data_IF_063705870012
#
_entry.id   IF_063705870012
#
_cell.length_a   1.000
_cell.length_b   1.000
_cell.length_c   1.000
_cell.angle_alpha   90.00
_cell.angle_beta   90.00
_cell.angle_gamma   90.00
#
_symmetry.space_group_name_H-M   'P 1'
#
loop_
_entity.id
_entity.type
_entity.pdbx_description
1 polymer ?
#
# COMPACT_ATOMS: atom_id res chain seq x y z
N UNK A 1 9.82 12.83 -22.89
CA UNK A 1 11.07 12.19 -22.75
C UNK A 1 10.49 10.56 -23.05
N UNK A 2 12.04 10.23 -22.97
CA UNK A 2 12.13 8.42 -23.35
C UNK A 2 12.28 7.62 -22.22
N UNK A 3 11.42 6.80 -21.49
CA UNK A 3 11.29 6.59 -20.20
C UNK A 3 11.30 5.07 -20.07
N UNK A 4 11.75 4.71 -19.10
CA UNK A 4 12.02 3.08 -18.76
C UNK A 4 10.94 3.01 -17.31
N UNK A 5 9.76 2.14 -17.96
CA UNK A 5 9.16 2.03 -16.35
C UNK A 5 9.30 0.85 -15.51
N UNK A 6 9.69 1.13 -14.49
CA UNK A 6 9.88 -0.27 -13.65
C UNK A 6 9.01 0.21 -12.06
N UNK A 7 7.84 -1.26 -12.41
CA UNK A 7 6.86 -1.13 -11.03
C UNK A 7 6.04 -2.93 -11.86
N UNK A 8 5.41 -3.07 -10.76
CA UNK A 8 4.69 -4.54 -10.57
C UNK A 8 3.12 -4.31 -9.67
N UNK A 9 2.62 -4.09 -8.88
CA UNK A 9 1.49 -4.25 -8.83
C UNK A 9 0.44 -3.36 -9.14
N UNK A 10 -0.82 -3.18 -9.15
CA UNK A 10 -1.73 -2.23 -9.68
C UNK A 10 -1.53 -0.95 -9.54
N UNK A 11 -1.19 -0.44 -8.48
CA UNK A 11 -0.62 1.05 -8.41
C UNK A 11 0.30 1.26 -9.22
N UNK A 12 1.25 0.80 -10.04
CA UNK A 12 2.21 0.56 -10.67
C UNK A 12 1.53 0.62 -12.21
N UNK A 13 0.44 -0.01 -12.51
CA UNK A 13 0.16 -0.16 -13.49
C UNK A 13 -1.01 0.97 -13.83
N UNK A 14 -1.53 1.54 -12.80
CA UNK A 14 -2.26 2.74 -13.13
C UNK A 14 -1.29 3.94 -13.71
N UNK A 15 -0.08 4.11 -12.98
CA UNK A 15 0.55 5.09 -13.02
C UNK A 15 1.16 4.61 -14.86
N UNK A 16 1.31 3.80 -15.03
CA UNK A 16 1.57 3.48 -16.62
C UNK A 16 0.87 3.52 -17.37
N UNK A 17 -0.30 3.12 -17.42
CA UNK A 17 -1.46 3.85 -17.99
C UNK A 17 -1.75 5.16 -18.21
N UNK A 18 -1.56 6.01 -17.19
CA UNK A 18 -1.81 7.45 -17.49
C UNK A 18 -0.49 7.85 -17.99
N UNK A 19 0.73 7.38 -17.56
CA UNK A 19 1.96 7.75 -18.63
C UNK A 19 1.87 7.26 -19.87
N UNK A 20 1.06 6.38 -20.79
CA UNK A 20 1.06 5.77 -22.03
C UNK A 20 0.14 7.14 -22.26
N UNK A 21 -0.62 7.52 -21.79
CA UNK A 21 -1.43 8.52 -22.31
C UNK A 21 -0.82 10.01 -22.19
N UNK A 22 0.38 10.07 -21.80
CA UNK A 22 1.23 11.37 -22.20
C UNK A 22 2.18 11.87 -23.20
N UNK A 23 2.48 12.48 -23.60
CA UNK A 23 3.58 12.82 -24.60
C UNK A 23 4.72 12.36 -24.09
N UNK A 24 5.14 11.80 -23.28
CA UNK A 24 6.15 10.12 -22.90
C UNK A 24 6.06 9.16 -23.81
N UNK A 25 7.39 9.05 -24.36
CA UNK A 25 7.31 7.68 -24.89
C UNK A 25 8.24 6.85 -23.80
N UNK A 26 6.94 5.68 -23.70
CA UNK A 26 7.72 3.79 -22.84
C UNK A 26 8.46 3.50 -23.67
N UNK A 27 9.47 3.54 -24.04
CA UNK A 27 10.71 2.76 -24.49
C UNK A 27 10.79 1.39 -23.86
N UNK A 28 10.00 1.32 -22.75
CA UNK A 28 10.63 -0.50 -21.96
C UNK A 28 9.80 -0.92 -20.66
N UNK A 29 9.78 -1.52 -20.57
CA UNK A 29 9.39 -1.68 -19.06
C UNK A 29 10.18 -3.13 -18.44
N UNK A 30 10.35 -2.80 -16.93
CA UNK A 30 10.62 -3.59 -16.05
C UNK A 30 9.93 -4.05 -14.79
N UNK A 31 9.31 -5.46 -14.48
CA UNK A 31 8.99 -6.21 -13.54
C UNK A 31 9.12 -7.47 -13.12
N UNK A 32 8.63 -7.52 -11.70
CA UNK A 32 9.00 -8.25 -10.74
C UNK A 32 8.36 -9.60 -12.13
N UNK A 33 9.56 -10.78 -11.77
CA UNK A 33 9.01 -12.44 -12.43
C UNK A 33 7.78 -12.84 -12.15
N UNK A 34 7.19 -13.51 -12.90
CA UNK A 34 5.52 -14.07 -12.57
C UNK A 34 5.59 -14.75 -10.99
N UNK A 35 4.81 -15.22 -10.34
CA UNK A 35 4.72 -15.55 -9.28
C UNK A 35 3.78 -16.77 -9.25
N UNK A 36 3.66 -18.21 -9.33
CA UNK A 36 2.75 -19.34 -9.00
C UNK A 36 1.83 -18.58 -7.58
N UNK A 37 0.19 -19.07 -8.64
CA UNK A 37 -0.78 -18.66 -7.73
C UNK A 37 -0.98 -19.68 -6.48
N UNK A 38 -1.14 -19.03 -5.45
CA UNK A 38 -0.83 -19.53 -4.01
C UNK A 38 -1.91 -21.38 -3.82
N UNK A 39 -2.40 -21.70 -5.18
CA UNK A 39 -2.97 -22.85 -5.14
C UNK A 39 -2.59 -23.51 -6.41
N UNK A 40 -2.11 -23.21 -7.14
CA UNK A 40 -1.80 -23.17 -8.71
C UNK A 40 -0.27 -23.26 -9.20
N UNK A 41 -0.11 -24.32 -9.85
CA UNK A 41 1.42 -23.93 -10.65
C UNK A 41 1.51 -23.17 -11.41
N UNK A 42 0.05 -22.78 -12.07
CA UNK A 42 -0.03 -21.63 -12.65
C UNK A 42 0.60 -20.26 -12.34
N UNK A 43 1.43 -19.64 -13.29
CA UNK A 43 2.13 -18.41 -13.59
C UNK A 43 1.45 -17.21 -13.49
N UNK A 44 1.60 -15.81 -12.84
CA UNK A 44 0.46 -15.03 -12.98
C UNK A 44 1.68 -13.68 -13.13
N UNK A 45 1.24 -13.32 -14.41
CA UNK A 45 1.90 -12.18 -14.37
C UNK A 45 1.48 -10.77 -13.36
N UNK A 46 2.98 -9.79 -13.11
CA UNK A 46 2.41 -8.59 -12.30
C UNK A 46 1.27 -7.87 -13.09
N UNK A 47 0.59 -7.12 -12.86
CA UNK A 47 -0.29 -6.33 -13.47
C UNK A 47 0.77 -5.26 -14.43
N UNK A 48 1.81 -4.76 -14.38
CA UNK A 48 2.10 -3.95 -15.40
C UNK A 48 2.66 -4.86 -16.17
N UNK A 49 3.21 -5.75 -15.82
CA UNK A 49 3.45 -7.11 -17.08
C UNK A 49 2.18 -7.52 -17.91
N UNK A 50 1.39 -7.37 -17.61
CA UNK A 50 -0.28 -7.28 -18.49
C UNK A 50 -0.14 -6.51 -19.31
N UNK A 51 -0.43 -5.06 -18.72
CA UNK A 51 -0.39 -3.66 -19.53
C UNK A 51 0.00 -3.76 -20.31
N UNK A 52 1.76 -4.27 -20.07
CA UNK A 52 2.46 -4.10 -21.33
C UNK A 52 2.78 -4.63 -22.39
N UNK A 53 2.65 -5.82 -22.18
CA UNK A 53 1.99 -6.90 -23.11
C UNK A 53 1.09 -6.61 -24.22
N UNK A 54 -0.39 -5.85 -23.41
CA UNK A 54 -1.71 -5.32 -24.07
C UNK A 54 -1.47 -4.58 -24.94
N UNK A 55 0.05 -3.38 -24.54
CA UNK A 55 0.46 -2.51 -25.32
C UNK A 55 1.43 -2.50 -25.98
N UNK A 56 1.92 -4.04 -26.35
CA UNK A 56 3.33 -4.66 -27.46
C UNK A 56 4.17 -3.37 -26.78
N UNK A 57 4.45 -3.26 -25.60
CA UNK A 57 5.64 -2.53 -24.74
C UNK A 57 6.84 -3.95 -24.28
N UNK A 58 8.06 -3.44 -24.90
CA UNK A 58 8.96 -5.11 -24.37
C UNK A 58 9.29 -4.57 -23.32
N UNK A 59 9.17 -6.26 -22.37
CA UNK A 59 9.13 -5.99 -20.91
C UNK A 59 10.05 -7.23 -20.32
N UNK A 60 11.79 -6.47 -19.94
CA UNK A 60 12.15 -7.23 -19.05
C UNK A 60 11.82 -7.65 -17.09
N UNK A 61 11.57 -8.86 -16.98
CA UNK A 61 11.76 -9.91 -15.76
C UNK A 61 12.93 -10.54 -15.28
N UNK A 62 14.05 -9.45 -14.57
CA UNK A 62 15.25 -10.29 -14.56
C UNK A 62 14.96 -10.57 -12.79
N UNK A 63 15.22 -12.05 -12.51
CA UNK A 63 15.60 -12.24 -10.82
C UNK A 63 16.61 -11.55 -10.34
N UNK A 64 17.70 -10.72 -11.00
CA UNK A 64 18.39 -10.05 -9.89
C UNK A 64 18.73 -8.83 -10.82
N UNK A 65 19.68 -7.94 -10.30
CA UNK A 65 19.81 -6.50 -10.81
C UNK A 65 20.82 -6.21 -10.69
N UNK A 66 21.43 -7.05 -9.74
CA UNK A 66 22.84 -6.18 -8.97
C UNK A 66 23.73 -5.99 -10.09
N UNK A 67 24.35 -7.37 -11.02
CA UNK A 67 25.95 -7.26 -11.59
C UNK A 67 25.35 -6.43 -12.93
N UNK A 68 24.18 -5.78 -13.64
CA UNK A 68 24.47 -5.21 -14.59
C UNK A 68 23.64 -6.10 -15.60
N UNK A 69 22.68 -6.81 -15.30
CA UNK A 69 21.71 -7.78 -16.14
C UNK A 69 21.14 -6.54 -16.45
N UNK A 70 20.74 -5.38 -16.10
CA UNK A 70 19.37 -4.63 -17.14
C UNK A 70 20.28 -3.46 -17.80
N UNK A 71 21.57 -3.58 -17.99
CA UNK A 71 22.33 -3.00 -19.21
C UNK A 71 22.32 -3.21 -20.29
N UNK A 72 22.28 -4.07 -20.42
CA UNK A 72 22.01 -4.41 -22.28
C UNK A 72 20.39 -3.85 -22.85
N UNK A 73 19.51 -4.36 -21.65
CA UNK A 73 18.32 -3.35 -22.06
C UNK A 73 18.26 -1.97 -21.96
N UNK A 74 18.73 -1.58 -20.53
CA UNK A 74 18.99 -0.11 -20.54
C UNK A 74 20.02 1.23 -22.25
N UNK A 75 20.66 0.08 -22.08
CA UNK A 75 21.69 0.89 -23.58
C UNK A 75 21.09 0.29 -24.71
N UNK A 76 19.77 -0.51 -24.79
CA UNK A 76 19.26 -1.06 -26.35
C UNK A 76 18.09 0.61 -26.27
N UNK A 77 17.31 0.56 -24.84
CA UNK A 77 16.10 1.28 -24.66
C UNK A 77 16.48 2.96 -25.03
N UNK A 78 17.78 3.05 -23.98
CA UNK A 78 18.25 4.69 -24.14
C UNK A 78 17.43 5.28 -23.29
N UNK A 79 16.69 5.35 -22.47
CA UNK A 79 15.87 5.98 -21.46
C UNK A 79 16.40 7.25 -20.98
N UNK A 80 15.56 8.76 -21.55
CA UNK A 80 16.25 9.51 -20.81
C UNK A 80 15.75 10.23 -19.53
N UNK A 81 14.68 8.71 -18.32
CA UNK A 81 14.14 9.18 -17.47
C UNK A 81 14.20 7.42 -17.14
N UNK A 82 14.46 6.56 -15.81
CA UNK A 82 13.80 5.77 -15.46
C UNK A 82 12.58 6.37 -14.51
N UNK A 83 11.27 5.63 -14.83
CA UNK A 83 10.15 5.47 -13.65
C UNK A 83 10.11 4.33 -12.67
N UNK A 84 10.21 4.78 -11.58
CA UNK A 84 9.82 3.33 -10.47
C UNK A 84 8.53 4.06 -9.38
N UNK A 85 7.68 2.46 -9.78
CA UNK A 85 6.66 2.73 -8.97
C UNK A 85 6.25 1.06 -8.34
N UNK A 86 6.68 1.06 -7.20
CA UNK A 86 6.39 -0.17 -6.05
C UNK A 86 7.16 -1.18 -6.95
N UNK A 87 8.15 -1.06 -7.44
CA UNK A 87 9.04 -2.20 -8.07
C UNK A 87 9.37 -3.06 -7.14
N UNK A 88 9.82 -2.95 -5.76
CA UNK A 88 10.31 -4.01 -4.70
C UNK A 88 11.88 -4.22 -4.63
N UNK A 89 12.67 -3.69 -5.72
CA UNK A 89 14.28 -4.26 -5.66
C UNK A 89 14.78 -2.80 -5.56
N UNK A 90 15.79 -2.63 -4.80
CA UNK A 90 16.81 -1.74 -4.43
C UNK A 90 17.75 -1.97 -5.64
N UNK A 91 17.45 -0.84 -6.16
CA UNK A 91 18.46 0.01 -7.64
C UNK A 91 19.83 0.23 -7.69
N UNK A 92 20.73 -0.82 -8.05
CA UNK A 92 21.99 -0.71 -7.88
C UNK A 92 22.56 0.24 -8.71
N UNK A 93 23.62 1.23 -8.41
CA UNK A 93 24.05 2.26 -8.81
C UNK A 93 24.41 1.98 -10.39
N UNK A 94 24.48 1.54 -11.00
CA UNK A 94 24.72 1.76 -12.57
C UNK A 94 22.90 1.58 -13.62
N UNK A 95 22.17 1.40 -12.87
CA UNK A 95 20.80 1.78 -13.27
C UNK A 95 20.68 3.35 -12.38
N UNK A 96 20.81 3.64 -11.33
CA UNK A 96 20.69 5.00 -10.74
C UNK A 96 21.05 5.81 -11.54
N UNK A 97 22.45 6.15 -12.13
CA UNK A 97 23.24 6.60 -12.62
C UNK A 97 23.34 7.13 -14.50
N UNK A 98 22.07 6.14 -14.79
CA UNK A 98 22.33 5.41 -16.11
C UNK A 98 21.44 6.48 -17.13
N UNK A 99 20.25 7.55 -16.58
CA UNK A 99 19.20 8.23 -17.40
C UNK A 99 19.93 9.91 -17.07
N UNK A 100 19.81 10.49 -17.94
CA UNK A 100 20.10 11.63 -17.99
C UNK A 100 19.36 12.63 -16.74
N UNK A 101 17.60 12.15 -17.13
CA UNK A 101 16.55 12.89 -15.35
C UNK A 101 17.09 11.76 -14.41
N UNK A 102 17.96 11.05 -14.31
CA UNK A 102 18.11 10.12 -12.97
C UNK A 102 16.73 8.98 -12.99
N UNK A 103 16.74 8.53 -11.92
CA UNK A 103 15.51 7.68 -11.22
C UNK A 103 14.37 8.64 -10.60
N UNK A 104 13.02 8.16 -11.08
CA UNK A 104 12.31 8.87 -10.40
C UNK A 104 11.05 7.92 -9.68
N UNK A 105 11.69 8.19 -8.36
CA UNK A 105 10.16 7.08 -7.66
C UNK A 105 8.74 8.00 -7.31
N UNK A 106 7.86 7.47 -7.50
CA UNK A 106 6.55 7.96 -6.98
C UNK A 106 5.91 7.30 -5.87
N UNK A 107 6.78 8.03 -4.98
CA UNK A 107 6.62 7.49 -3.68
C UNK A 107 5.08 7.60 -2.46
N UNK A 108 4.59 6.64 -2.01
CA UNK A 108 3.01 6.41 -1.07
C UNK A 108 2.70 7.43 -0.15
N UNK A 109 3.55 8.47 -0.11
CA UNK A 109 3.65 9.60 1.79
C UNK A 109 3.98 10.77 1.09
N UNK A 110 3.55 11.94 2.07
CA UNK A 110 4.80 13.40 2.09
C UNK A 110 5.67 12.79 2.72
N UNK A 111 7.03 12.88 2.05
CA UNK A 111 8.04 12.73 2.35
C UNK A 111 8.48 13.81 3.38
N UNK A 112 9.56 13.92 4.45
CA UNK A 112 10.06 13.08 4.83
C UNK A 112 9.21 11.67 5.74
N UNK A 113 8.06 12.14 6.17
CA UNK A 113 7.24 11.02 6.52
C UNK A 113 6.78 9.45 5.78
N UNK A 114 6.91 8.73 6.77
CA UNK A 114 6.68 7.29 6.41
C UNK A 114 7.47 6.75 4.78
N UNK A 115 8.92 6.93 4.91
CA UNK A 115 9.33 6.28 4.21
C UNK A 115 9.59 4.69 4.20
N UNK A 116 9.72 3.95 3.33
CA UNK A 116 9.44 2.38 3.48
C UNK A 116 8.31 1.71 2.85
N UNK A 117 8.22 0.79 2.92
CA UNK A 117 7.19 -0.41 2.16
C UNK A 117 5.45 0.20 2.32
N UNK A 118 4.95 0.30 3.37
CA UNK A 118 3.87 0.51 3.85
C UNK A 118 3.42 1.96 4.23
N UNK A 119 3.55 2.61 3.23
CA UNK A 119 3.49 4.52 3.89
C UNK A 119 1.79 4.17 3.89
N UNK A 120 1.01 4.42 3.34
CA UNK A 120 -0.52 4.23 3.18
C UNK A 120 -0.86 3.66 4.18
N UNK A 121 -0.41 2.30 5.04
CA UNK A 121 -1.26 1.60 5.84
C UNK A 121 -0.77 2.38 6.71
N UNK A 122 0.28 2.94 7.30
CA UNK A 122 0.85 3.97 8.60
C UNK A 122 -0.18 4.99 8.58
N UNK A 123 -0.19 5.65 7.31
CA UNK A 123 -0.59 6.84 7.31
C UNK A 123 -2.78 6.50 8.14
N UNK A 124 -3.10 5.66 7.95
CA UNK A 124 -4.19 5.23 8.73
C UNK A 124 -4.05 4.44 9.71
N UNK A 125 -2.91 3.95 9.86
CA UNK A 125 -2.57 3.20 11.64
C UNK A 125 -2.60 4.19 12.49
N UNK A 126 -1.71 5.41 12.08
CA UNK A 126 -1.55 7.09 12.87
C UNK A 126 -2.68 7.92 13.17
N UNK A 127 -3.64 7.38 12.33
CA UNK A 127 -4.92 8.24 11.86
C UNK A 127 -4.69 9.57 11.67
N UNK A 128 -3.89 9.70 10.61
CA UNK A 128 -3.88 10.92 9.74
C UNK A 128 -4.93 11.30 9.21
N UNK A 129 -5.14 12.65 9.13
CA UNK A 129 -6.14 13.68 8.31
C UNK A 129 -5.57 13.29 6.89
N UNK A 130 -4.65 13.61 6.60
CA UNK A 130 -4.22 13.56 5.11
C UNK A 130 -3.02 12.71 5.02
N UNK A 131 -2.41 12.56 4.08
CA UNK A 131 -1.01 11.74 3.29
C UNK A 131 -1.38 12.51 1.86
N UNK A 132 0.02 11.75 1.01
CA UNK A 132 -0.02 11.81 -0.68
C UNK A 132 0.72 11.29 -1.08
N UNK A 133 1.39 11.73 -2.08
CA UNK A 133 2.21 11.48 -3.28
C UNK A 133 3.23 12.09 -3.27
N UNK A 134 4.26 12.08 -3.31
CA UNK A 134 5.79 12.52 -3.18
C UNK A 134 6.58 11.86 -4.39
N UNK A 135 6.64 12.38 -5.99
CA UNK A 135 8.08 11.88 -6.87
C UNK A 135 9.11 12.52 -6.18
N UNK A 136 10.32 11.64 -6.01
CA UNK A 136 11.28 12.02 -5.51
C UNK A 136 13.11 11.54 -6.91
N UNK A 137 13.82 12.11 -6.68
CA UNK A 137 15.04 11.30 -7.34
C UNK A 137 15.58 10.62 -6.36
N UNK A 138 15.75 8.87 -7.05
CA UNK A 138 16.25 8.00 -5.86
C UNK A 138 18.01 8.08 -5.79
N UNK A 139 18.08 7.70 -5.09
CA UNK A 139 19.89 7.66 -4.10
C UNK A 139 19.46 6.17 -3.88
N UNK A 140 21.16 5.51 -3.23
CA UNK A 140 21.15 4.74 -2.93
C UNK A 140 20.70 4.52 -1.40
N UNK A 141 19.78 5.13 -0.95
CA UNK A 141 19.05 5.15 0.62
C UNK A 141 17.77 4.64 0.12
N UNK A 142 17.33 4.48 1.54
CA UNK A 142 15.46 3.67 1.53
C UNK A 142 15.08 5.53 1.91
N UNK A 143 14.17 5.61 0.38
CA UNK A 143 13.74 6.93 0.07
C UNK A 143 13.67 7.63 0.59
N UNK A 144 15.34 8.14 0.60
CA UNK A 144 16.14 9.91 1.43
C UNK A 144 16.31 10.55 0.05
N UNK A 145 16.37 10.43 -1.08
CA UNK A 145 16.42 11.04 -2.21
C UNK A 145 15.58 12.24 -1.96
N UNK A 146 16.45 13.67 -3.11
CA UNK A 146 15.50 14.53 -3.28
C UNK A 146 14.24 14.88 -3.75
N UNK A 147 13.07 15.41 -3.62
CA UNK A 147 12.08 15.50 -3.63
C UNK A 147 11.55 16.49 -4.78
N UNK A 148 10.78 15.67 -5.49
CA UNK A 148 10.33 16.75 -6.83
C UNK A 148 9.30 17.44 -6.95
N UNK A 149 8.11 16.85 -6.44
CA UNK A 149 6.64 17.47 -6.76
C UNK A 149 5.70 16.70 -5.33
N UNK A 150 5.02 17.66 -4.55
CA UNK A 150 4.25 16.57 -3.56
C UNK A 150 2.71 17.17 -4.20
N UNK A 151 1.71 15.80 -4.14
CA UNK A 151 0.39 16.06 -4.07
C UNK A 151 -0.15 15.80 -2.56
N UNK A 152 -0.93 16.35 -1.97
CA UNK A 152 -1.62 15.79 -0.95
C UNK A 152 -2.95 15.33 -1.11
N UNK A 153 -3.27 14.31 -0.33
CA UNK A 153 -4.24 13.50 -0.40
C UNK A 153 -4.91 12.92 1.17
N UNK A 154 -6.30 13.48 0.78
CA UNK A 154 -7.38 13.57 2.32
C UNK A 154 -7.91 12.33 2.70
N UNK A 155 -7.61 12.12 4.07
CA UNK A 155 -8.09 10.58 4.36
C UNK A 155 -9.34 10.99 5.33
N UNK A 156 -10.38 10.43 4.50
CA UNK A 156 -11.82 10.13 5.15
C UNK A 156 -11.92 9.52 6.47
N UNK A 157 -12.93 9.51 7.23
CA UNK A 157 -13.05 8.93 8.44
C UNK A 157 -13.23 7.32 7.86
N UNK A 158 -14.31 7.23 6.58
CA UNK A 158 -14.71 5.75 6.22
C UNK A 158 -13.62 5.05 5.28
N UNK A 159 -12.37 5.87 5.03
CA UNK A 159 -11.10 5.35 4.22
C UNK A 159 -10.60 4.03 4.37
N UNK A 160 -10.72 2.97 3.90
CA UNK A 160 -9.57 1.82 4.65
C UNK A 160 -8.35 1.94 3.72
N UNK A 161 -7.96 0.63 3.48
CA UNK A 161 -6.46 0.61 2.77
C UNK A 161 -6.92 0.72 1.67
N UNK A 162 -7.67 -0.23 1.01
CA UNK A 162 -8.04 -0.26 -0.55
C UNK A 162 -8.86 1.09 -0.98
N UNK A 163 -9.42 2.12 -0.45
CA UNK A 163 -10.49 3.02 -0.85
C UNK A 163 -9.34 4.21 -0.90
N UNK A 164 -8.15 4.26 0.08
CA UNK A 164 -7.51 5.54 0.51
C UNK A 164 -5.90 4.86 -1.20
N UNK A 165 -5.63 3.71 -0.94
CA UNK A 165 -4.81 3.05 -1.97
C UNK A 165 -5.40 3.55 -3.26
N UNK A 166 -6.67 3.48 -4.01
CA UNK A 166 -7.00 4.11 -5.40
C UNK A 166 -7.11 5.60 -5.05
N UNK A 167 -7.60 6.24 -4.23
CA UNK A 167 -7.30 7.91 -4.51
C UNK A 167 -6.00 8.14 -4.25
N UNK A 168 -4.67 7.55 -3.97
CA UNK A 168 -3.37 7.29 -4.05
C UNK A 168 -2.80 7.37 -5.21
N UNK A 169 -3.11 5.65 -5.71
CA UNK A 169 -3.16 5.69 -7.11
C UNK A 169 -3.36 6.85 -8.24
N UNK A 170 -4.14 6.98 -8.31
CA UNK A 170 -5.17 7.86 -9.38
C UNK A 170 -4.08 9.63 -8.86
N UNK A 171 -3.66 10.21 -7.55
CA UNK A 171 -3.09 10.97 -7.57
C UNK A 171 -1.57 11.07 -7.97
N UNK A 172 -0.85 9.66 -7.70
CA UNK A 172 0.44 9.66 -7.81
C UNK A 172 0.72 9.33 -9.81
N UNK A 173 -0.59 8.80 -10.46
CA UNK A 173 -0.58 8.72 -11.90
C UNK A 173 -0.15 10.09 -12.61
N UNK A 174 -1.39 11.17 -11.58
CA UNK A 174 -1.28 12.71 -12.45
C UNK A 174 0.08 13.58 -11.62
N UNK A 175 0.40 12.95 -10.79
CA UNK A 175 1.66 13.54 -9.98
C UNK A 175 3.25 13.23 -11.36
N UNK A 176 2.97 12.17 -11.69
CA UNK A 176 3.92 11.27 -12.26
C UNK A 176 4.38 11.91 -13.37
N UNK A 177 3.28 12.30 -14.10
CA UNK A 177 3.05 12.84 -15.51
C UNK A 177 3.17 14.88 -15.41
N UNK A 178 2.75 15.22 -14.05
CA UNK A 178 3.10 16.55 -14.12
C UNK A 178 4.36 16.98 -13.55
N UNK A 179 5.24 15.88 -13.06
CA UNK A 179 7.11 15.77 -12.77
C UNK A 179 7.92 15.47 -14.11
N UNK A 180 7.75 14.82 -14.43
CA UNK A 180 8.19 14.13 -15.80
C UNK A 180 8.24 15.34 -17.02
N UNK A 181 7.17 16.10 -16.93
CA UNK A 181 7.11 17.70 -17.70
C UNK A 181 7.74 18.33 -17.34
N UNK A 182 7.84 19.00 -15.67
CA UNK A 182 8.25 19.58 -15.15
C UNK A 182 9.69 19.80 -15.14
N UNK A 183 10.45 18.40 -14.98
CA UNK A 183 12.11 18.37 -15.09
C UNK A 183 11.83 18.48 -16.68
N UNK A 184 11.87 18.11 -17.52
CA UNK A 184 12.01 18.06 -19.01
C UNK A 184 11.78 19.63 -19.15
N UNK A 185 11.37 20.35 -18.87
CA UNK A 185 10.98 22.03 -18.99
C UNK A 185 12.28 22.84 -18.05
N UNK A 186 12.80 21.97 -16.94
CA UNK A 186 13.47 22.85 -15.79
C UNK A 186 12.58 23.74 -14.64
N UNK A 187 11.44 23.24 -15.05
CA UNK A 187 10.34 24.18 -13.63
C UNK A 187 10.52 23.47 -12.50
N UNK A 188 10.45 22.47 -12.60
CA UNK A 188 11.28 21.33 -11.40
C UNK A 188 12.38 20.91 -10.94
N UNK A 189 12.69 21.60 -9.73
CA UNK A 189 14.16 21.55 -9.15
C UNK A 189 14.03 20.58 -7.92
N UNK A 190 14.94 19.67 -8.16
CA UNK A 190 15.12 18.92 -6.80
C UNK A 190 15.13 19.44 -5.31
N UNK A 191 14.53 18.92 -4.03
CA UNK A 191 14.75 19.86 -3.03
C UNK A 191 15.06 18.33 -1.85
N UNK A 192 15.98 18.56 -0.99
CA UNK A 192 16.39 18.07 -0.07
C UNK A 192 15.14 17.93 0.89
N UNK A 193 15.12 16.45 1.63
CA UNK A 193 14.20 16.31 2.32
C UNK A 193 14.48 17.03 4.13
N UNK A 194 14.08 17.72 4.08
CA UNK A 194 14.28 18.25 5.87
C UNK A 194 13.04 17.64 6.67
N UNK A 195 13.45 18.35 8.05
CA UNK A 195 12.60 18.02 9.32
C UNK A 195 12.43 16.08 9.61
N UNK A 196 11.28 16.21 10.42
CA UNK A 196 11.10 15.00 11.06
C UNK A 196 10.87 13.74 10.41
N UNK A 197 11.64 12.56 10.16
CA UNK A 197 11.25 11.41 9.48
C UNK A 197 10.96 10.19 10.30
N UNK A 198 9.66 9.88 9.05
CA UNK A 198 9.84 8.24 10.14
C UNK A 198 9.52 7.14 9.10
N UNK A 199 9.54 6.00 9.59
CA UNK A 199 9.73 4.82 8.94
C UNK A 199 8.43 3.89 8.69
N UNK A 200 7.81 3.22 7.74
CA UNK A 200 6.16 2.65 7.44
C UNK A 200 7.35 1.19 6.95
N UNK A 201 7.24 0.24 7.94
CA UNK A 201 8.26 -0.97 7.59
C UNK A 201 6.86 -1.89 7.37
N UNK A 202 7.79 -3.68 6.28
CA UNK A 202 6.95 -3.95 5.98
C UNK A 202 5.79 -4.44 6.77
N UNK A 203 4.32 -4.87 6.58
CA UNK A 203 3.39 -5.17 7.57
C UNK A 203 3.70 -6.82 7.70
N UNK A 204 3.86 -7.28 9.24
CA UNK A 204 3.97 -8.64 9.52
C UNK A 204 2.67 -9.11 10.63
N UNK A 205 2.46 -10.41 11.11
CA UNK A 205 1.24 -11.18 11.20
C UNK A 205 0.94 -10.32 12.10
N UNK A 206 2.10 -9.92 13.46
CA UNK A 206 1.59 -9.63 14.76
C UNK A 206 0.94 -8.09 14.63
N UNK A 207 1.64 -7.64 13.88
CA UNK A 207 0.87 -5.72 14.02
C UNK A 207 -0.35 -6.34 13.15
N UNK A 208 -0.89 -7.11 12.71
CA UNK A 208 -2.12 -7.18 12.37
C UNK A 208 -3.23 -7.93 13.14
N UNK A 209 -2.71 -8.46 14.34
CA UNK A 209 -3.32 -8.86 15.79
C UNK A 209 -4.54 -8.01 16.23
N UNK A 210 -5.89 -7.92 16.61
CA UNK A 210 -5.94 -6.80 17.11
C UNK A 210 -5.28 -7.01 18.98
N UNK A 211 -5.28 -5.71 19.48
CA UNK A 211 -5.44 -5.64 20.93
C UNK A 211 -6.39 -4.84 21.31
N UNK A 212 -7.28 -5.22 22.38
CA UNK A 212 -8.30 -4.76 22.67
C UNK A 212 -7.89 -3.94 24.06
N UNK A 213 -7.33 -4.13 24.77
CA UNK A 213 -6.31 -3.26 25.82
C UNK A 213 -6.05 -1.44 25.70
N UNK A 214 -5.95 -1.58 23.95
CA UNK A 214 -5.96 -0.41 22.99
C UNK A 214 -7.08 0.24 23.28
N UNK A 215 -7.04 1.94 22.12
CA UNK A 215 -8.06 2.89 22.57
C UNK A 215 -8.66 2.34 21.60
N UNK A 216 -10.30 2.70 21.55
CA UNK A 216 -11.02 2.33 20.25
C UNK A 216 -10.37 2.38 19.08
N UNK A 217 -10.23 3.73 18.90
CA UNK A 217 -9.68 4.57 17.79
C UNK A 217 -8.42 3.84 17.32
N UNK A 218 -7.40 3.21 18.04
CA UNK A 218 -6.14 3.01 17.61
C UNK A 218 -7.02 1.58 17.26
N UNK A 219 -7.88 0.83 17.32
CA UNK A 219 -7.95 -0.51 16.77
C UNK A 219 -8.87 -0.64 15.66
N UNK A 220 -9.95 1.01 15.63
CA UNK A 220 -10.19 1.04 14.32
C UNK A 220 -9.78 1.59 13.16
N UNK A 221 -8.92 2.24 13.60
CA UNK A 221 -7.94 2.75 12.50
C UNK A 221 -6.40 1.68 12.07
N UNK A 222 -6.60 0.00 13.16
CA UNK A 222 -5.50 -1.14 12.47
C UNK A 222 -6.34 -1.64 11.77
N UNK A 223 -8.26 -2.11 12.15
CA UNK A 223 -8.65 -2.22 11.00
C UNK A 223 -9.10 -2.08 9.40
N UNK A 224 -8.95 -0.90 9.67
CA UNK A 224 -9.39 -0.32 8.18
C UNK A 224 -8.28 -0.04 7.53
N UNK A 225 -6.59 0.29 8.04
CA UNK A 225 -5.46 0.28 7.55
C UNK A 225 -5.21 -1.57 6.81
N UNK A 226 -5.73 -2.06 7.74
CA UNK A 226 -5.17 -3.92 6.94
C UNK A 226 -6.68 -4.37 6.26
N UNK A 227 -7.95 -3.83 5.79
CA UNK A 227 -9.03 -3.84 5.33
C UNK A 227 -8.75 -3.64 3.86
N UNK A 228 -9.44 -4.54 2.57
CA UNK A 228 -9.41 -5.65 2.78
C UNK A 228 -7.89 -6.79 3.07
N UNK A 229 -6.99 -6.72 2.78
CA UNK A 229 -5.63 -6.81 2.69
C UNK A 229 -4.85 -6.29 3.46
N UNK A 230 -3.70 -7.11 4.24
CA UNK A 230 -3.65 -8.41 4.83
C UNK A 230 -4.99 -8.41 6.07
N UNK A 231 -5.51 -7.98 5.99
CA UNK A 231 -7.05 -7.97 7.27
C UNK A 231 -6.60 -8.33 8.42
N UNK A 232 -6.83 -7.10 9.39
CA UNK A 232 -7.12 -7.73 10.98
C UNK A 232 -7.46 -8.76 11.37
N UNK A 233 -6.94 -9.42 12.43
CA UNK A 233 -7.22 -10.25 13.21
C UNK A 233 -7.30 -10.17 14.48
N UNK A 234 -8.27 -11.01 15.21
CA UNK A 234 -8.64 -11.42 16.30
C UNK A 234 -9.01 -13.00 16.65
N UNK A 235 -8.74 -13.42 18.04
CA UNK A 235 -9.48 -14.97 18.00
C UNK A 235 -10.55 -14.85 18.88
N UNK A 236 -11.82 -15.92 18.68
CA UNK A 236 -13.32 -15.93 19.45
C UNK A 236 -12.97 -17.40 19.43
N UNK A 237 -13.20 -17.74 20.39
CA UNK A 237 -13.74 -19.30 20.77
C UNK A 237 -12.53 -20.09 20.37
N UNK A 238 -11.35 -19.75 20.50
CA UNK A 238 -9.84 -20.63 19.97
C UNK A 238 -9.69 -20.49 18.25
N UNK A 239 -10.73 -19.72 17.66
CA UNK A 239 -10.36 -19.58 16.56
C UNK A 239 -10.35 -18.57 16.01
N UNK A 240 -9.35 -18.29 14.90
CA UNK A 240 -9.16 -17.10 14.39
C UNK A 240 -9.90 -16.42 13.24
N UNK A 241 -10.44 -15.05 13.45
CA UNK A 241 -11.41 -14.49 12.96
C UNK A 241 -10.95 -13.02 12.03
N UNK A 242 -10.56 -13.01 11.04
CA UNK A 242 -10.43 -12.07 10.23
C UNK A 242 -11.33 -10.94 10.28
N UNK A 243 -11.45 -9.92 10.55
CA UNK A 243 -12.09 -8.31 10.63
C UNK A 243 -11.72 -7.51 9.55
N UNK A 244 -12.99 -7.29 8.56
CA UNK A 244 -12.85 -6.31 7.53
C UNK A 244 -13.61 -4.98 7.87
N UNK A 245 -14.57 -4.99 8.72
CA UNK A 245 -14.93 -3.52 9.18
C UNK A 245 -15.48 -3.53 10.48
N UNK A 246 -15.48 -2.27 11.09
CA UNK A 246 -15.75 -2.12 12.26
C UNK A 246 -16.37 -0.36 12.31
N UNK A 247 -17.23 -0.66 13.61
CA UNK A 247 -17.78 0.66 14.04
C UNK A 247 -17.38 0.95 15.45
N UNK A 248 -17.16 2.81 16.02
CA UNK A 248 -16.79 2.90 16.96
C UNK A 248 -18.10 3.11 17.49
N UNK A 249 -18.59 2.39 18.76
CA UNK A 249 -19.36 2.55 19.71
C UNK A 249 -19.63 3.51 20.79
N UNK A 250 -20.91 4.23 20.55
CA UNK A 250 -20.97 5.39 21.93
C UNK A 250 -21.91 4.46 22.83
N UNK A 251 -21.28 5.22 23.96
CA UNK A 251 -22.21 4.87 25.26
C UNK A 251 -20.73 4.23 26.40
N UNK A 252 -21.55 3.79 27.38
CA UNK A 252 -21.08 3.13 28.67
C UNK A 252 -21.17 1.70 28.44
N UNK A 253 -19.92 1.17 28.68
CA UNK A 253 -19.79 -0.73 28.59
C UNK A 253 -18.96 -1.00 29.69
N UNK A 254 -19.68 -1.63 30.46
CA UNK A 254 -19.14 -3.01 31.24
C UNK A 254 -18.28 -4.01 31.21
N UNK A 255 -17.43 -4.61 31.59
CA UNK A 255 -16.64 -5.67 31.43
C UNK A 255 -14.93 -5.37 31.16
N UNK A 256 -14.06 -6.48 31.10
CA UNK A 256 -12.70 -6.05 30.64
C UNK A 256 -12.43 -6.05 29.43
N UNK A 257 -11.50 -5.29 28.45
CA UNK A 257 -11.20 -4.95 27.26
C UNK A 257 -10.72 -6.26 26.96
N UNK A 258 -11.74 -7.02 25.66
CA UNK A 258 -11.83 -8.26 24.61
C UNK A 258 -13.41 -8.54 24.81
N UNK A 259 -14.12 -8.59 26.10
CA UNK A 259 -14.92 -8.50 26.45
C UNK A 259 -16.44 -8.70 25.45
N UNK A 260 -16.72 -9.42 24.88
CA UNK A 260 -18.10 -9.12 24.11
C UNK A 260 -19.21 -8.71 24.73
N UNK A 261 -19.89 -7.78 24.74
CA UNK A 261 -20.90 -6.42 25.76
C UNK A 261 -22.19 -6.66 24.97
N UNK A 262 -22.32 -7.31 23.65
CA UNK A 262 -23.99 -7.22 23.17
C UNK A 262 -24.30 -9.09 22.88
N UNK A 263 -25.21 -9.42 22.92
CA UNK A 263 -25.66 -10.51 22.58
C UNK A 263 -26.30 -10.68 21.30
N UNK A 264 -26.77 -9.23 20.48
CA UNK A 264 -27.19 -9.59 19.18
C UNK A 264 -26.29 -8.72 18.36
N UNK A 265 -24.95 -8.50 18.69
CA UNK A 265 -24.03 -7.80 17.98
C UNK A 265 -22.61 -7.72 18.41
N UNK A 266 -21.80 -7.96 17.42
CA UNK A 266 -20.80 -8.32 17.94
C UNK A 266 -19.59 -6.75 18.36
N UNK A 267 -20.38 -6.34 19.90
CA UNK A 267 -19.93 -5.09 20.35
C UNK A 267 -18.56 -5.47 21.07
N UNK A 268 -17.48 -5.31 21.20
CA UNK A 268 -16.38 -5.90 21.70
C UNK A 268 -15.76 -4.29 22.86
N UNK A 269 -15.43 -5.20 23.65
CA UNK A 269 -15.27 -3.78 25.14
C UNK A 269 -13.80 -3.72 24.55
N UNK A 270 -13.07 -1.75 24.40
CA UNK A 270 -11.87 -1.65 24.67
C UNK A 270 -11.70 -0.85 25.92
N UNK A 271 -10.22 -0.69 25.58
CA UNK A 271 -9.39 0.55 26.81
C UNK A 271 -10.45 2.02 27.24
N UNK A 272 -11.39 2.42 26.33
CA UNK A 272 -11.92 3.30 26.58
C UNK A 272 -13.17 3.88 26.09
N UNK A 273 -14.17 2.36 25.18
CA UNK A 273 -15.29 2.71 25.10
C UNK A 273 -15.90 0.95 24.21
N UNK A 274 -15.99 1.29 23.15
CA UNK A 274 -16.70 0.04 22.92
C UNK A 274 -16.16 -0.19 20.70
N UNK A 275 -15.86 -1.36 20.47
CA UNK A 275 -15.76 -1.34 19.08
C UNK A 275 -17.04 -2.55 18.30
N UNK A 276 -18.07 -2.08 17.51
CA UNK A 276 -18.72 -3.22 16.81
C UNK A 276 -17.77 -3.56 15.65
N UNK A 277 -17.61 -5.15 15.79
CA UNK A 277 -16.85 -5.66 14.57
C UNK A 277 -17.96 -5.91 13.49
N UNK A 278 -18.45 -5.43 12.40
CA UNK A 278 -19.43 -5.28 11.72
C UNK A 278 -19.47 -6.59 10.44
N UNK A 279 -17.60 -6.70 9.66
CA UNK A 279 -17.92 -7.67 8.85
C UNK A 279 -16.69 -8.50 8.91
N UNK A 280 -16.67 -10.16 9.37
CA UNK A 280 -16.06 -10.62 9.63
C UNK A 280 -15.75 -11.89 9.00
N UNK A 281 -14.79 -12.68 8.79
CA UNK A 281 -14.57 -13.91 8.27
C UNK A 281 -13.87 -15.23 9.21
N UNK A 282 -14.60 -15.98 9.71
CA UNK A 282 -14.36 -16.97 11.10
C UNK A 282 -13.27 -17.81 9.91
N UNK A 283 -12.19 -18.17 10.21
CA UNK A 283 -11.34 -19.51 9.92
C UNK A 283 -11.90 -20.38 9.10
N UNK A 284 -11.43 -20.76 8.17
CA UNK A 284 -12.49 -21.35 6.45
C UNK A 284 -13.91 -21.61 6.63
N UNK A 285 -14.31 -19.91 7.20
CA UNK A 285 -16.02 -19.74 6.46
C UNK A 285 -15.74 -18.46 5.27
N UNK A 286 -16.49 -18.25 4.82
CA UNK A 286 -16.76 -16.66 3.59
C UNK A 286 -17.15 -15.58 4.64
N UNK A 287 -16.72 -13.98 4.42
CA UNK A 287 -17.40 -13.51 4.75
C UNK A 287 -18.63 -13.17 5.18
N UNK A 288 -19.37 -12.61 6.33
CA UNK A 288 -20.69 -12.41 6.78
C UNK A 288 -20.79 -11.55 7.96
N UNK A 289 -22.18 -10.85 7.82
CA UNK A 289 -22.32 -9.70 9.17
C UNK A 289 -22.04 -10.42 10.59
N UNK A 290 -21.69 -9.51 11.40
CA UNK A 290 -21.38 -10.04 13.05
C UNK A 290 -22.69 -10.58 13.79
N UNK A 291 -24.14 -10.22 13.23
CA UNK A 291 -25.28 -10.44 13.79
C UNK A 291 -25.75 -12.33 13.39
N UNK A 292 -25.47 -12.43 12.28
CA UNK A 292 -25.12 -13.92 11.54
C UNK A 292 -24.44 -14.67 12.14
N UNK A 293 -23.43 -14.45 12.58
CA UNK A 293 -22.23 -14.92 13.37
C UNK A 293 -22.60 -15.28 14.74
N UNK A 294 -22.99 -14.62 15.62
CA UNK A 294 -23.81 -14.73 16.21
C UNK A 294 -24.82 -15.96 16.32
N UNK A 295 -25.53 -15.19 15.69
CA UNK A 295 -26.86 -16.37 15.69
C UNK A 295 -26.52 -17.76 15.24
N UNK A 296 -25.55 -17.84 14.71
CA UNK A 296 -24.82 -19.04 14.04
C UNK A 296 -23.82 -19.96 15.35
N UNK A 297 -23.67 -18.79 16.93
CA UNK A 297 -22.59 -19.46 18.08
C UNK A 297 -24.49 -19.88 18.94
N UNK A 298 -23.83 -21.64 19.42
CA UNK A 298 -24.68 -22.11 20.39
C UNK A 298 -24.69 -21.70 21.94
N UNK A 299 -23.43 -21.22 22.40
CA UNK A 299 -23.21 -20.33 23.16
C UNK A 299 -22.35 -19.12 23.27
N UNK A 300 -23.07 -17.86 23.77
CA UNK A 300 -22.62 -16.73 23.65
C UNK A 300 -22.19 -15.85 25.15
N UNK A 301 -22.52 -16.85 26.47
CA UNK A 301 -22.09 -16.50 27.23
C UNK A 301 -20.46 -16.67 27.99
N UNK A 302 -20.06 -15.52 28.08
CA UNK A 302 -18.66 -15.24 28.35
C UNK A 302 -17.74 -15.59 27.16
N UNK A 303 -18.58 -14.52 25.92
CA UNK A 303 -17.57 -14.69 24.93
C UNK A 303 -16.89 -13.43 25.15
N UNK A 304 -15.38 -13.78 24.48
CA UNK A 304 -14.34 -12.70 24.20
C UNK A 304 -13.49 -12.94 22.91
N UNK A 305 -13.08 -11.87 23.07
CA UNK A 305 -12.18 -11.60 21.33
C UNK A 305 -10.42 -11.45 22.48
N UNK A 306 -9.44 -12.33 21.65
CA UNK A 306 -8.27 -12.48 22.32
C UNK A 306 -6.96 -11.95 21.18
#
# INVERSE_FOLDING_TARGET
>A
MRVVFMGSPDFAAICLERLLESDNEVVGVVSQPDKPHKRSSKLIPTAVKKLAAERNIEVETPDKIKNGELLPFLEKTNPDCIVVVAYGKILPKYVLDFPKYGCVNIHGSLLPKYRGAAPIQFALLNGEKKTGITSMLMDEGLDTGDMLLKTEVEISDDDNFETLHDKMAAAGAENLVKTLSGLEKGEIKPEKQTGDSCYASLIDKEMRKIDFSAATEEIYNKIRAFSPVPTAFTTISGSIVKVYKAKRENGSFSGKPGDVVSETQLIVKTSDGAIRLCEIAPEGKRRMDDEAFLRGLRDKKGLACN
#
